data_IF_858119332415
#
_entry.id   IF_858119332415
#
_cell.length_a   1.000
_cell.length_b   1.000
_cell.length_c   1.000
_cell.angle_alpha   90.00
_cell.angle_beta   90.00
_cell.angle_gamma   90.00
#
_symmetry.space_group_name_H-M   'P 1'
#
loop_
_entity.id
_entity.type
_entity.pdbx_description
1 polymer ?
#
# COMPACT_ATOMS: atom_id res chain seq x y z
N UNK A 1 17.59 24.48 8.86
CA UNK A 1 18.21 23.41 9.21
C UNK A 1 19.58 24.29 9.76
N UNK A 2 20.00 23.47 10.29
CA UNK A 2 21.30 23.51 11.06
C UNK A 2 22.02 22.94 10.29
N UNK A 3 23.76 23.08 10.25
CA UNK A 3 24.52 22.57 9.29
C UNK A 3 24.69 21.23 9.50
N UNK A 4 24.82 20.59 10.17
CA UNK A 4 24.54 19.00 10.32
C UNK A 4 23.38 18.46 9.64
N UNK A 5 22.06 18.86 9.91
CA UNK A 5 21.17 18.12 9.22
C UNK A 5 21.53 18.58 7.57
N UNK A 6 21.61 19.63 6.84
CA UNK A 6 22.47 20.31 5.88
C UNK A 6 23.11 19.27 4.96
N UNK A 7 24.78 18.70 6.34
CA UNK A 7 25.35 17.92 5.64
C UNK A 7 24.71 16.50 5.85
N UNK A 8 23.74 16.24 6.40
CA UNK A 8 23.62 14.53 6.88
C UNK A 8 22.35 14.64 5.14
N UNK A 9 21.83 15.69 5.17
CA UNK A 9 20.90 15.60 3.63
C UNK A 9 21.61 15.46 2.77
N UNK A 10 22.84 16.18 2.75
CA UNK A 10 23.93 16.16 1.42
C UNK A 10 24.52 14.62 0.98
N UNK A 11 24.99 14.16 2.21
CA UNK A 11 25.17 12.79 2.49
C UNK A 11 24.66 11.70 1.79
N UNK A 12 23.15 11.74 1.96
CA UNK A 12 21.57 10.95 2.02
C UNK A 12 21.60 10.97 0.32
N UNK A 13 21.56 12.41 -0.57
CA UNK A 13 21.68 12.94 -0.93
C UNK A 13 23.24 12.58 -2.51
N UNK A 14 23.85 12.15 -1.84
CA UNK A 14 25.36 12.05 -2.79
C UNK A 14 24.84 10.35 -2.78
N UNK A 15 24.50 9.48 -2.04
CA UNK A 15 24.23 8.50 -2.15
C UNK A 15 23.25 7.35 -2.63
N UNK A 16 22.37 9.01 -3.45
CA UNK A 16 20.70 8.09 -4.04
C UNK A 16 21.38 7.14 -5.09
N UNK A 17 21.81 7.36 -5.97
CA UNK A 17 22.34 6.47 -7.06
C UNK A 17 22.59 4.74 -6.45
N UNK A 18 23.12 4.58 -5.47
CA UNK A 18 23.81 3.21 -4.51
C UNK A 18 22.30 3.29 -4.33
N UNK A 19 21.70 3.74 -3.48
CA UNK A 19 20.44 3.83 -3.17
C UNK A 19 18.75 3.01 -3.82
N UNK A 20 19.39 3.86 -4.57
CA UNK A 20 18.29 3.60 -5.86
C UNK A 20 18.51 2.58 -6.24
N UNK A 21 19.91 1.69 -6.73
CA UNK A 21 19.96 0.16 -6.89
C UNK A 21 19.43 -0.96 -6.09
N UNK A 22 19.78 -0.21 -5.06
CA UNK A 22 19.65 -1.22 -3.60
C UNK A 22 17.96 -1.60 -3.85
N UNK A 23 17.35 -0.51 -3.19
CA UNK A 23 15.42 -0.72 -3.56
C UNK A 23 15.02 -1.58 -4.86
N UNK A 24 15.90 -1.42 -6.00
CA UNK A 24 15.46 -2.19 -7.08
C UNK A 24 15.62 -3.00 -7.27
N UNK A 25 16.92 -3.80 -6.58
CA UNK A 25 16.98 -5.21 -6.49
C UNK A 25 16.20 -6.07 -4.94
N UNK A 26 16.27 -5.09 -3.91
CA UNK A 26 15.41 -5.73 -2.98
C UNK A 26 14.00 -5.62 -3.48
N UNK A 27 13.48 -4.57 -4.07
CA UNK A 27 12.45 -4.79 -4.72
C UNK A 27 12.04 -5.93 -5.69
N UNK A 28 12.77 -6.59 -6.28
CA UNK A 28 12.70 -7.96 -7.17
C UNK A 28 13.15 -9.40 -6.73
N UNK A 29 13.72 -9.36 -5.41
CA UNK A 29 13.97 -9.92 -4.53
C UNK A 29 12.52 -10.52 -4.24
N UNK A 30 12.07 -9.20 -3.12
CA UNK A 30 10.82 -9.43 -2.86
C UNK A 30 9.01 -9.64 -3.80
N UNK A 31 9.25 -9.26 -5.00
CA UNK A 31 8.10 -9.32 -6.07
C UNK A 31 8.55 -10.26 -7.02
N UNK A 32 9.84 -10.78 -7.01
CA UNK A 32 10.07 -11.63 -7.86
C UNK A 32 10.47 -10.70 -9.30
N UNK A 33 10.40 -9.64 -9.23
CA UNK A 33 10.25 -8.41 -10.36
C UNK A 33 10.44 -7.35 -9.89
N UNK A 34 11.17 -6.44 -10.79
CA UNK A 34 11.03 -5.06 -10.44
C UNK A 34 9.60 -4.53 -10.95
N UNK A 35 8.76 -3.59 -9.91
CA UNK A 35 7.76 -3.30 -10.35
C UNK A 35 7.79 -1.94 -11.26
N UNK A 36 7.17 -1.81 -12.32
CA UNK A 36 7.16 -0.88 -13.38
C UNK A 36 6.87 0.90 -12.77
N UNK A 37 6.56 0.64 -11.85
CA UNK A 37 6.59 1.96 -11.60
C UNK A 37 7.78 2.77 -10.76
N UNK A 38 8.36 1.19 -10.52
CA UNK A 38 9.98 1.84 -9.54
C UNK A 38 10.94 2.28 -10.88
N UNK A 39 10.84 1.72 -11.99
CA UNK A 39 11.39 1.63 -13.17
C UNK A 39 12.02 3.04 -13.36
N UNK A 40 10.47 3.99 -13.57
CA UNK A 40 10.02 5.46 -14.13
C UNK A 40 10.49 5.77 -12.61
N UNK A 41 9.96 5.82 -10.97
CA UNK A 41 10.08 6.91 -10.39
C UNK A 41 11.97 7.04 -10.30
N UNK A 42 13.04 6.11 -10.84
CA UNK A 42 14.19 6.36 -10.21
C UNK A 42 14.77 7.11 -11.16
N UNK A 43 13.76 7.59 -12.24
CA UNK A 43 14.66 8.63 -13.00
C UNK A 43 14.47 9.83 -12.52
N UNK A 44 14.22 10.23 -11.15
CA UNK A 44 14.17 11.40 -10.18
C UNK A 44 14.09 10.66 -9.14
N UNK A 45 16.46 10.91 -8.94
CA UNK A 45 16.46 9.17 -8.02
C UNK A 45 16.66 10.46 -6.60
N UNK A 46 16.80 11.72 -5.79
CA UNK A 46 16.43 12.21 -5.36
C UNK A 46 15.48 12.18 -4.49
N UNK A 47 13.71 12.60 -5.35
CA UNK A 47 12.71 12.40 -4.59
C UNK A 47 12.62 10.56 -4.46
N UNK A 48 12.58 9.75 -5.42
CA UNK A 48 12.42 8.63 -5.57
C UNK A 48 12.96 7.59 -4.26
N UNK A 49 14.02 7.90 -3.87
CA UNK A 49 14.97 7.15 -2.80
C UNK A 49 14.26 7.44 -1.44
N UNK A 50 13.85 8.70 -1.02
CA UNK A 50 13.50 9.40 0.01
C UNK A 50 11.96 8.49 0.20
N UNK A 51 10.83 8.57 -0.76
CA UNK A 51 9.83 8.03 -0.73
C UNK A 51 9.78 6.24 -0.99
N UNK A 52 11.04 5.89 -1.55
CA UNK A 52 10.77 4.60 -1.48
C UNK A 52 10.83 3.79 -0.09
N UNK A 53 12.11 4.22 0.02
CA UNK A 53 12.32 3.74 1.60
C UNK A 53 11.66 4.00 2.50
N UNK A 54 10.81 5.34 2.99
CA UNK A 54 9.07 5.83 3.60
C UNK A 54 8.18 4.71 3.13
N UNK A 55 8.35 4.43 2.45
CA UNK A 55 7.06 3.30 1.84
C UNK A 55 7.46 1.89 2.35
N UNK A 56 8.63 1.41 1.75
CA UNK A 56 9.28 -0.32 2.14
C UNK A 56 8.83 -0.57 3.89
N UNK A 57 9.29 0.81 4.70
CA UNK A 57 9.23 0.94 6.42
C UNK A 57 8.17 0.92 6.48
N UNK A 58 7.04 1.68 5.98
CA UNK A 58 5.61 1.77 6.27
C UNK A 58 5.03 0.62 6.07
N UNK A 59 5.00 -0.25 4.72
CA UNK A 59 4.54 -1.28 4.14
C UNK A 59 5.03 -2.59 5.11
N UNK A 60 6.30 -2.54 5.54
CA UNK A 60 7.13 -3.92 6.04
C UNK A 60 7.61 -3.25 7.68
N UNK A 61 6.22 -2.66 8.30
CA UNK A 61 6.81 -2.24 9.42
C UNK A 61 6.91 -3.80 10.05
N UNK A 62 7.87 -3.22 11.56
CA UNK A 62 8.68 -4.26 12.66
C UNK A 62 7.87 -5.24 13.67
N UNK A 63 6.28 -4.65 13.71
CA UNK A 63 5.68 -4.80 14.59
C UNK A 63 4.75 -5.75 14.21
N UNK A 64 4.80 -6.12 13.02
CA UNK A 64 3.50 -7.39 12.26
C UNK A 64 4.75 -8.23 11.28
N UNK A 65 4.31 -9.34 11.48
CA UNK A 65 4.95 -10.67 10.31
C UNK A 65 4.90 -10.14 8.93
N UNK A 66 5.64 -11.02 8.42
CA UNK A 66 5.08 -10.44 7.03
C UNK A 66 4.45 -10.58 6.04
N UNK A 67 3.56 -11.82 6.52
CA UNK A 67 2.33 -12.46 5.83
C UNK A 67 0.83 -11.41 6.46
N UNK A 68 1.36 -10.83 7.36
CA UNK A 68 0.15 -10.03 7.91
C UNK A 68 0.69 -9.15 7.27
N UNK A 69 1.10 -8.34 7.32
CA UNK A 69 1.61 -7.06 6.67
C UNK A 69 1.27 -7.03 5.25
N UNK A 70 1.32 -8.00 4.21
CA UNK A 70 0.94 -8.15 3.40
C UNK A 70 -0.49 -8.58 2.79
N UNK A 71 -1.09 -9.39 3.76
CA UNK A 71 -2.41 -9.19 3.75
C UNK A 71 -2.87 -7.92 4.03
N UNK A 72 -2.61 -7.06 4.69
CA UNK A 72 -2.92 -5.74 5.15
C UNK A 72 -2.66 -4.82 3.91
N UNK A 73 -1.79 -4.86 2.73
CA UNK A 73 -2.06 -4.47 1.50
C UNK A 73 -2.02 -5.18 0.60
N UNK A 74 -2.92 -6.15 0.56
CA UNK A 74 -3.62 -6.76 -0.17
C UNK A 74 -5.11 -6.27 0.02
N UNK A 75 -5.94 -6.06 1.23
CA UNK A 75 -6.66 -5.94 1.45
C UNK A 75 -7.08 -4.11 1.33
N UNK A 76 -5.97 -3.01 1.41
CA UNK A 76 -5.47 -1.89 0.98
C UNK A 76 -5.80 -1.61 -0.34
N UNK A 77 -5.00 -2.38 -1.21
CA UNK A 77 -5.02 -2.53 -2.89
C UNK A 77 -6.05 -2.83 -3.09
N UNK A 78 -7.62 -3.70 -2.59
CA UNK A 78 -8.37 -3.66 -2.89
C UNK A 78 -9.82 -2.95 -2.83
N UNK A 79 -9.37 -2.59 -1.24
CA UNK A 79 -10.35 -1.03 -1.23
C UNK A 79 -10.10 0.03 -2.09
N UNK A 80 -8.82 0.66 -2.86
CA UNK A 80 -8.44 1.52 -3.22
C UNK A 80 -8.46 1.22 -4.77
N UNK A 81 -8.75 0.09 -5.28
CA UNK A 81 -9.57 -0.63 -6.61
C UNK A 81 -7.44 -0.18 -7.49
N UNK A 82 -6.55 -0.55 -6.49
CA UNK A 82 -5.15 -0.41 -7.16
C UNK A 82 -4.61 -2.21 -7.68
N UNK A 83 -5.67 -2.36 -8.75
CA UNK A 83 -5.15 -3.80 -9.19
C UNK A 83 -3.34 -4.38 -9.76
N UNK A 84 -2.91 -3.48 -9.60
CA UNK A 84 -1.79 -3.64 -10.23
C UNK A 84 -0.92 -3.69 -8.59
N UNK A 85 -1.04 -3.02 -7.92
CA UNK A 85 -0.19 -3.24 -6.29
C UNK A 85 -0.80 -4.81 -5.92
N UNK A 86 -2.20 -4.71 -5.96
CA UNK A 86 -3.06 -6.20 -5.97
C UNK A 86 -2.47 -7.53 -6.35
N UNK A 87 -1.89 -7.45 -7.79
CA UNK A 87 -0.66 -8.85 -8.25
C UNK A 87 0.28 -8.76 -7.33
N UNK A 88 0.97 -7.89 -6.83
CA UNK A 88 1.90 -7.60 -6.34
C UNK A 88 2.00 -8.54 -4.64
N UNK A 89 1.24 -7.79 -4.07
CA UNK A 89 1.25 -8.25 -2.55
C UNK A 89 0.67 -9.27 -2.43
N UNK A 90 -0.06 -9.67 -3.73
CA UNK A 90 -0.49 -11.15 -3.51
C UNK A 90 0.41 -12.05 -3.21
N UNK A 91 1.43 -12.18 -4.50
CA UNK A 91 2.61 -12.78 -4.27
C UNK A 91 3.55 -12.64 -3.07
N UNK A 92 3.66 -11.28 -2.64
CA UNK A 92 4.64 -11.29 -1.68
C UNK A 92 4.16 -12.17 -0.58
N UNK A 93 2.40 -12.21 -0.58
CA UNK A 93 1.50 -12.42 0.66
C UNK A 93 2.27 -13.93 0.63
N UNK A 94 2.07 -14.94 -0.19
CA UNK A 94 2.04 -16.14 -0.73
C UNK A 94 3.54 -16.44 -0.29
N UNK A 95 4.65 -15.60 -0.59
CA UNK A 95 5.68 -15.94 -0.57
C UNK A 95 6.61 -15.93 0.82
N UNK A 96 5.31 -15.06 1.71
CA UNK A 96 5.43 -14.77 2.92
C UNK A 96 4.80 -15.81 3.75
N UNK A 97 4.14 -16.87 3.39
CA UNK A 97 3.78 -18.20 3.93
C UNK A 97 2.24 -17.83 4.00
N UNK A 98 1.33 -16.49 3.55
CA UNK A 98 0.09 -16.94 3.66
C UNK A 98 -0.48 -17.61 2.55
N UNK A 99 -1.71 -18.25 3.00
CA UNK A 99 -2.94 -18.96 2.36
C UNK A 99 -3.52 -18.39 1.53
N UNK A 100 -3.81 -18.93 -0.01
CA UNK A 100 -4.90 -18.48 -0.56
C UNK A 100 -6.23 -17.78 0.04
N UNK A 101 -6.62 -18.95 1.09
CA UNK A 101 -8.12 -18.58 2.25
C UNK A 101 -7.88 -17.35 2.53
N UNK A 102 -6.27 -17.03 2.97
CA UNK A 102 -6.63 -15.43 3.81
C UNK A 102 -6.06 -14.58 2.72
N UNK A 103 -5.75 -14.85 1.90
CA UNK A 103 -5.77 -14.09 0.53
C UNK A 103 -7.12 -13.67 0.09
N UNK A 104 -8.22 -14.60 -0.14
CA UNK A 104 -9.56 -14.68 -0.25
C UNK A 104 -10.11 -13.63 0.73
N UNK A 105 -9.95 -13.78 1.99
CA UNK A 105 -10.78 -12.67 3.39
C UNK A 105 -10.00 -11.55 3.17
N UNK A 106 -8.81 -11.25 2.89
CA UNK A 106 -8.32 -10.07 2.06
C UNK A 106 -8.88 -9.45 1.17
N UNK A 107 -9.40 -9.38 0.28
CA UNK A 107 -10.45 -9.17 -0.43
C UNK A 107 -11.37 -9.00 -0.35
N UNK A 108 -12.48 -9.76 0.11
CA UNK A 108 -13.62 -10.41 0.75
C UNK A 108 -14.28 -8.93 1.28
N UNK A 109 -13.27 -9.09 2.39
CA UNK A 109 -13.24 -8.06 3.78
C UNK A 109 -13.38 -6.61 3.71
N UNK A 110 -12.56 -6.08 3.00
CA UNK A 110 -12.97 -4.75 2.29
C UNK A 110 -14.15 -4.73 1.48
N UNK A 111 -14.25 -5.36 0.50
CA UNK A 111 -15.32 -5.49 -0.17
C UNK A 111 -16.82 -5.36 0.35
N UNK A 112 -17.14 -6.06 1.20
CA UNK A 112 -17.89 -5.90 2.16
C UNK A 112 -18.22 -4.40 2.48
N UNK A 113 -16.90 -3.86 3.31
CA UNK A 113 -17.14 -3.19 4.12
C UNK A 113 -17.20 -1.74 2.86
N UNK A 114 -17.02 -1.63 1.48
CA UNK A 114 -16.96 -0.70 0.82
C UNK A 114 -18.84 -0.87 0.76
N UNK A 115 -19.25 -2.03 0.42
CA UNK A 115 -20.64 -1.90 0.29
C UNK A 115 -21.81 -1.56 1.31
N UNK A 116 -21.01 -1.35 2.27
CA UNK A 116 -21.87 -0.98 3.79
C UNK A 116 -21.52 0.56 3.52
N UNK A 117 -20.08 1.71 3.01
CA UNK A 117 -19.92 2.53 3.36
C UNK A 117 -21.08 3.07 2.14
N UNK A 118 -21.47 2.68 1.08
CA UNK A 118 -22.46 2.78 0.39
C UNK A 118 -23.84 2.99 1.28
N UNK A 119 -24.50 1.73 1.23
CA UNK A 119 -25.77 0.90 1.66
C UNK A 119 -26.29 2.20 3.01
N UNK A 120 -25.15 2.15 3.90
CA UNK A 120 -25.43 3.09 5.39
C UNK A 120 -25.95 4.50 5.02
N UNK A 121 -25.32 5.00 4.71
CA UNK A 121 -25.59 6.63 4.35
C UNK A 121 -27.29 6.85 3.29
N UNK A 122 -26.95 5.74 2.00
CA UNK A 122 -28.32 5.65 1.46
C UNK A 122 -29.13 5.32 2.57
N UNK A 123 -29.24 4.25 3.20
CA UNK A 123 -30.55 3.91 3.49
C UNK A 123 -30.99 4.90 4.81
N UNK A 124 -29.72 5.23 5.25
CA UNK A 124 -30.47 6.84 6.45
C UNK A 124 -31.22 7.72 5.47
N UNK A 125 -30.58 8.40 4.08
CA UNK A 125 -31.77 9.15 3.72
C UNK A 125 -33.25 8.43 3.45
N UNK A 126 -32.95 7.04 2.70
CA UNK A 126 -34.34 6.99 2.63
C UNK A 126 -35.12 6.43 3.61
N UNK A 127 -34.73 6.17 5.39
CA UNK A 127 -35.64 6.05 6.13
C UNK A 127 -36.02 7.74 6.64
N UNK A 128 -35.59 8.54 6.43
CA UNK A 128 -35.55 9.83 6.55
C UNK A 128 -37.15 10.52 5.57
N UNK A 129 -36.30 9.92 4.56
CA UNK A 129 -37.98 10.88 3.45
C UNK A 129 -38.97 9.70 3.95
N UNK A 130 -39.16 7.88 4.31
CA UNK A 130 -40.25 7.39 4.04
C UNK A 130 -40.86 8.12 5.58
N UNK A 131 -39.99 8.39 6.88
CA UNK A 131 -40.48 8.71 7.82
C UNK A 131 -41.84 10.04 8.01
N UNK A 132 -41.03 10.95 6.62
CA UNK A 132 -42.01 11.90 6.18
C UNK A 132 -43.24 11.79 5.65
N UNK A 133 -43.05 10.79 4.53
CA UNK A 133 -44.55 10.00 4.10
C UNK A 133 -45.57 9.98 4.92
N UNK A 134 -44.48 9.27 5.77
CA UNK A 134 -46.01 8.44 7.04
C UNK A 134 -46.79 9.76 7.73
N UNK A 135 -46.21 10.82 7.76
CA UNK A 135 -46.73 11.62 8.73
C UNK A 135 -47.70 12.96 8.12
N UNK A 136 -47.50 12.89 6.61
CA UNK A 136 -48.71 13.40 6.09
C UNK A 136 -49.97 12.79 5.84
#
# INVERSE_FOLDING_TARGET
>A
MNDQSKKAIEEFLTGKDEISAEILEESKELFGKVPFILEILKERPESFVFNALGDFETIRPKSLDAATAELISVASATALGATACLKVHIGAALKAGATMDQVLDAIMIPAALGRTSILAPSLRIFKECRDKDVQE
#
